data_IF_811250576860
#
_entry.id   IF_811250576860
#
_cell.length_a   1.000
_cell.length_b   1.000
_cell.length_c   1.000
_cell.angle_alpha   90.00
_cell.angle_beta   90.00
_cell.angle_gamma   90.00
#
_symmetry.space_group_name_H-M   'P 1'
#
loop_
_entity.id
_entity.type
_entity.pdbx_description
1 polymer ?
#
# COMPACT_ATOMS: atom_id res chain seq x y z
N UNK A 1 -10.53 -6.49 -19.91
CA UNK A 1 -8.75 -6.50 -19.75
C UNK A 1 -8.97 -5.95 -18.20
N UNK A 2 -8.31 -6.74 -16.90
CA UNK A 2 -8.65 -6.28 -15.89
C UNK A 2 -8.91 -5.48 -15.45
N UNK A 3 -7.81 -4.12 -15.54
CA UNK A 3 -8.00 -2.76 -15.40
C UNK A 3 -9.46 -2.17 -15.72
N UNK A 4 -10.18 -2.55 -16.35
CA UNK A 4 -11.93 -2.37 -17.18
C UNK A 4 -12.47 -2.52 -15.93
N UNK A 5 -12.09 -3.99 -15.54
CA UNK A 5 -12.86 -4.30 -14.23
C UNK A 5 -12.88 -3.69 -12.99
N UNK A 6 -11.89 -3.14 -12.60
CA UNK A 6 -10.70 -2.07 -11.68
C UNK A 6 -11.69 -0.68 -11.62
N UNK A 7 -11.52 -0.34 -12.85
CA UNK A 7 -12.71 1.30 -13.44
C UNK A 7 -14.11 0.91 -13.11
N UNK A 8 -14.88 0.26 -13.56
CA UNK A 8 -16.14 0.21 -13.33
C UNK A 8 -16.62 -0.36 -12.09
N UNK A 9 -15.28 -0.86 -11.36
CA UNK A 9 -15.67 -1.23 -9.97
C UNK A 9 -15.32 0.21 -9.32
N UNK A 10 -14.85 0.90 -9.63
CA UNK A 10 -14.14 1.89 -8.77
C UNK A 10 -15.26 2.85 -9.03
N UNK A 11 -15.89 3.22 -10.20
CA UNK A 11 -17.12 4.23 -10.59
C UNK A 11 -18.88 3.70 -10.09
N UNK A 12 -18.70 2.75 -9.64
CA UNK A 12 -19.89 1.72 -8.66
C UNK A 12 -19.25 2.34 -7.27
N UNK A 13 -18.47 1.88 -6.74
CA UNK A 13 -18.10 2.05 -5.16
C UNK A 13 -16.17 2.14 -5.30
N UNK A 14 -15.57 3.73 -5.11
CA UNK A 14 -14.62 3.99 -5.02
C UNK A 14 -13.67 2.67 -3.55
N UNK A 15 -14.65 2.74 -2.01
CA UNK A 15 -14.01 2.04 -0.74
C UNK A 15 -13.79 0.90 -1.34
N UNK A 16 -14.87 0.13 -1.67
CA UNK A 16 -14.93 -1.07 -1.67
C UNK A 16 -13.86 -1.97 -2.75
N UNK A 17 -13.93 -1.17 -3.84
CA UNK A 17 -12.73 -0.90 -5.06
C UNK A 17 -11.32 -1.45 -4.58
N UNK A 18 -11.10 -0.30 -3.51
CA UNK A 18 -9.61 -0.10 -2.93
C UNK A 18 -9.19 -1.24 -1.59
N UNK A 19 -10.57 -1.12 -0.91
CA UNK A 19 -10.19 -2.51 -0.44
C UNK A 19 -10.21 -3.93 -1.00
N UNK A 20 -10.88 -3.87 -2.14
CA UNK A 20 -10.32 -5.04 -2.94
C UNK A 20 -9.08 -5.46 -3.28
N UNK A 21 -9.06 -4.37 -3.76
CA UNK A 21 -7.30 -3.82 -4.41
C UNK A 21 -6.38 -4.45 -3.31
N UNK A 22 -6.61 -3.88 -2.10
CA UNK A 22 -5.99 -4.13 -1.09
C UNK A 22 -5.73 -5.52 -0.46
N UNK A 23 -6.64 -6.37 -0.85
CA UNK A 23 -6.95 -7.27 -0.32
C UNK A 23 -6.27 -8.76 -1.65
N UNK A 24 -6.13 -7.71 -2.92
CA UNK A 24 -5.67 -8.84 -4.00
C UNK A 24 -3.86 -8.67 -4.02
N UNK A 25 -3.83 -7.32 -3.42
CA UNK A 25 -2.09 -7.10 -3.23
C UNK A 25 -1.90 -7.91 -2.04
N UNK A 26 -2.08 -8.10 -1.47
CA UNK A 26 -1.63 -8.95 -0.19
C UNK A 26 -1.81 -10.48 -0.14
N UNK A 27 -2.73 -10.96 -1.14
CA UNK A 27 -3.02 -12.48 -1.53
C UNK A 27 -1.84 -13.04 -2.35
N UNK A 28 -1.46 -11.35 -3.36
CA UNK A 28 -0.15 -11.79 -4.46
C UNK A 28 1.14 -11.83 -3.54
N UNK A 29 1.21 -11.35 -2.62
CA UNK A 29 2.11 -11.20 -1.98
C UNK A 29 2.14 -12.73 -1.45
N UNK A 30 1.31 -12.88 -0.78
CA UNK A 30 1.56 -14.25 0.17
C UNK A 30 1.41 -15.90 -1.04
N UNK A 31 1.07 -15.55 -2.51
CA UNK A 31 1.09 -16.48 -3.57
C UNK A 31 2.30 -16.66 -4.11
N UNK A 32 2.73 -17.85 -4.14
CA UNK A 32 4.06 -18.31 -4.72
C UNK A 32 3.53 -18.49 -6.43
N UNK A 33 2.02 -18.88 -6.61
CA UNK A 33 1.85 -18.30 -8.21
C UNK A 33 0.61 -17.35 -8.39
N UNK A 34 0.65 -16.51 -9.07
CA UNK A 34 -0.01 -15.83 -9.66
C UNK A 34 -1.71 -16.76 -10.11
N UNK A 35 -2.74 -15.85 -9.21
CA UNK A 35 -3.94 -16.52 -9.49
C UNK A 35 -4.80 -15.83 -10.17
N UNK A 36 -5.66 -16.58 -11.28
CA UNK A 36 -6.42 -15.30 -12.22
C UNK A 36 -6.85 -14.14 -11.40
N UNK A 37 -6.33 -13.43 -11.34
CA UNK A 37 -6.46 -11.98 -11.21
C UNK A 37 -7.86 -11.27 -10.58
N UNK A 38 -8.46 -11.58 -12.21
CA UNK A 38 -9.85 -10.59 -12.81
C UNK A 38 -10.80 -12.09 -11.48
N UNK A 39 -10.89 -13.01 -11.42
CA UNK A 39 -11.65 -13.98 -10.95
C UNK A 39 -11.47 -13.26 -9.34
N UNK A 40 -10.29 -13.92 -9.07
CA UNK A 40 -10.30 -12.97 -7.18
C UNK A 40 -10.58 -11.36 -7.04
N UNK A 41 -10.52 -10.63 -7.95
CA UNK A 41 -11.28 -9.36 -7.76
C UNK A 41 -12.93 -9.58 -7.92
N UNK A 42 -13.21 -10.29 -9.14
CA UNK A 42 -14.93 -10.21 -8.78
C UNK A 42 -15.13 -10.82 -7.00
N UNK A 43 -14.63 -11.96 -6.93
CA UNK A 43 -14.67 -12.53 -5.67
C UNK A 43 -14.87 -11.84 -4.47
N UNK A 44 -13.73 -11.10 -4.61
CA UNK A 44 -13.71 -9.94 -3.49
C UNK A 44 -15.10 -9.07 -3.13
N UNK A 45 -14.67 -8.68 -4.37
CA UNK A 45 -15.85 -7.49 -4.65
C UNK A 45 -17.61 -7.89 -4.31
N UNK A 46 -17.61 -8.91 -4.70
CA UNK A 46 -18.93 -9.81 -4.08
C UNK A 46 -19.24 -10.27 -2.78
N UNK A 47 -18.02 -10.77 -2.06
CA UNK A 47 -17.74 -10.68 -0.41
C UNK A 47 -17.80 -9.41 0.28
N UNK A 48 -17.26 -8.25 -0.40
CA UNK A 48 -17.39 -6.95 0.42
C UNK A 48 -18.10 -6.29 0.38
N UNK A 49 -18.66 -6.18 -0.66
CA UNK A 49 -20.21 -5.51 -1.08
C UNK A 49 -21.11 -5.77 -0.04
N UNK A 50 -21.39 -7.29 0.37
CA UNK A 50 -22.25 -8.00 1.44
C UNK A 50 -21.62 -7.31 2.92
N UNK A 51 -20.57 -6.86 2.94
CA UNK A 51 -20.27 -6.45 3.93
C UNK A 51 -19.59 -4.96 4.17
N UNK A 52 -20.00 -4.09 3.06
CA UNK A 52 -19.55 -2.67 2.92
C UNK A 52 -19.92 -1.60 4.15
N UNK A 53 -21.45 -1.88 4.84
CA UNK A 53 -21.78 -1.11 6.11
C UNK A 53 -20.87 -1.51 7.47
N UNK A 54 -20.75 -2.79 7.50
CA UNK A 54 -19.82 -3.13 8.59
C UNK A 54 -18.51 -2.38 7.96
N UNK A 55 -17.55 -2.48 6.91
CA UNK A 55 -16.16 -1.91 6.82
C UNK A 55 -16.32 -0.67 6.73
N UNK A 56 -17.63 0.78 6.41
CA UNK A 56 -17.44 1.90 6.73
C UNK A 56 -18.03 2.08 8.47
N UNK A 57 -18.17 1.09 9.02
CA UNK A 57 -18.18 1.49 10.64
C UNK A 57 -16.84 1.13 11.03
N UNK A 58 -16.32 0.02 10.64
CA UNK A 58 -14.63 0.06 11.10
C UNK A 58 -14.07 1.11 10.86
N UNK A 59 -13.89 1.88 9.81
CA UNK A 59 -12.91 2.58 9.19
C UNK A 59 -13.20 4.07 9.92
N UNK A 60 -14.88 4.41 10.15
CA UNK A 60 -15.10 5.36 11.28
C UNK A 60 -14.52 5.50 12.51
N UNK A 61 -14.51 4.48 12.91
CA UNK A 61 -13.88 4.00 14.24
C UNK A 61 -12.60 4.23 14.57
N UNK A 62 -11.93 3.54 13.41
CA UNK A 62 -10.42 3.97 12.99
C UNK A 62 -10.36 5.32 13.31
N UNK A 63 -10.91 6.39 12.39
CA UNK A 63 -10.68 7.73 12.63
C UNK A 63 -10.90 8.49 13.67
N UNK A 64 -11.83 7.91 13.99
CA UNK A 64 -12.28 8.51 15.65
C UNK A 64 -11.50 8.04 16.51
N UNK A 65 -10.60 7.14 16.18
CA UNK A 65 -9.42 6.43 17.61
C UNK A 65 -8.32 7.62 17.20
N UNK A 66 -8.27 8.24 16.04
CA UNK A 66 -6.76 8.93 15.75
C UNK A 66 -6.12 8.14 14.44
N UNK A 67 -7.35 7.19 14.29
CA UNK A 67 -6.00 6.54 12.95
C UNK A 67 -5.90 7.12 11.74
N UNK A 68 -4.68 7.00 11.20
CA UNK A 68 -5.11 7.33 9.50
C UNK A 68 -4.07 5.92 8.81
N UNK A 69 -5.03 5.66 7.41
CA UNK A 69 -4.46 5.07 6.35
C UNK A 69 -3.28 5.27 5.50
N UNK A 70 -1.94 5.28 5.78
CA UNK A 70 -0.92 5.94 5.05
C UNK A 70 -0.32 4.65 4.09
N UNK A 71 -0.26 5.48 2.79
CA UNK A 71 0.93 4.80 1.69
C UNK A 71 2.27 4.30 2.06
N UNK A 72 2.24 3.33 1.97
CA UNK A 72 3.36 2.33 2.16
C UNK A 72 4.48 2.04 0.85
N UNK A 73 5.70 2.03 0.58
CA UNK A 73 6.30 1.44 -0.20
C UNK A 73 7.73 1.04 0.43
N UNK A 74 8.32 0.13 0.06
CA UNK A 74 8.90 -0.75 0.29
C UNK A 74 10.58 -0.65 -0.42
N UNK A 75 11.56 0.50 -0.22
CA UNK A 75 12.60 0.04 -1.31
C UNK A 75 13.86 -0.88 -0.57
N UNK A 76 14.22 -1.57 -1.89
CA UNK A 76 14.94 -2.43 -1.56
C UNK A 76 16.26 -1.92 -2.51
N UNK A 77 17.73 -2.69 -2.55
CA UNK A 77 18.63 -2.35 -3.41
C UNK A 77 18.27 -2.45 -4.84
N UNK A 78 17.70 -3.53 -5.17
CA UNK A 78 17.03 -4.24 -6.47
C UNK A 78 15.56 -3.82 -7.46
N UNK A 79 15.02 -3.35 -6.44
CA UNK A 79 13.29 -2.74 -6.67
C UNK A 79 12.52 -2.00 -5.53
N UNK A 80 11.57 -1.38 -5.94
CA UNK A 80 10.70 -0.94 -5.58
C UNK A 80 9.00 -1.95 -5.36
N UNK A 81 8.84 -1.45 -4.32
CA UNK A 81 7.75 -2.75 -3.70
C UNK A 81 6.39 -1.30 -3.29
N UNK A 82 5.83 -1.95 -3.87
CA UNK A 82 3.83 -1.19 -3.77
C UNK A 82 3.13 -2.15 -2.68
N UNK A 83 3.36 -1.97 -1.09
CA UNK A 83 2.70 -2.44 -0.14
C UNK A 83 1.20 -1.98 -0.19
N UNK A 84 0.45 -2.85 0.38
CA UNK A 84 -0.90 -2.16 1.11
C UNK A 84 -0.69 -0.89 2.39
N UNK A 85 -1.73 -0.28 2.38
CA UNK A 85 -1.11 1.12 2.97
C UNK A 85 -1.28 0.44 4.53
N UNK A 86 -0.65 1.24 5.45
CA UNK A 86 -0.85 0.99 6.63
C UNK A 86 -2.10 1.56 7.88
N UNK A 87 -2.24 0.96 8.59
CA UNK A 87 -3.16 1.82 9.34
C UNK A 87 -2.37 2.34 10.36
N UNK A 88 -2.22 3.69 10.56
CA UNK A 88 -0.92 4.26 11.58
C UNK A 88 -2.16 5.32 12.74
N UNK A 89 -1.66 5.30 13.89
CA UNK A 89 -1.49 6.36 14.72
C UNK A 89 -1.39 8.02 14.50
N UNK A 90 -2.54 8.74 13.97
CA UNK A 90 -2.35 9.98 13.50
C UNK A 90 -1.14 10.94 14.07
N UNK A 91 -0.14 11.20 13.95
CA UNK A 91 1.24 12.21 14.55
C UNK A 91 0.63 13.47 13.87
N UNK A 92 1.20 14.50 14.74
CA UNK A 92 1.01 15.80 14.28
C UNK A 92 1.16 16.29 12.63
N UNK A 93 2.35 15.45 12.33
CA UNK A 93 2.43 15.84 10.94
C UNK A 93 1.13 15.44 9.91
N UNK A 94 0.91 14.37 10.32
CA UNK A 94 -0.03 13.91 9.00
C UNK A 94 -1.39 14.08 9.50
N UNK A 95 -1.97 15.07 10.76
CA UNK A 95 -3.07 15.22 10.83
C UNK A 95 -3.25 17.04 10.28
N UNK A 96 -1.84 17.34 10.04
CA UNK A 96 -1.39 18.88 9.64
C UNK A 96 -1.70 18.88 8.24
N UNK A 97 -0.89 17.94 7.94
CA UNK A 97 -0.74 18.41 6.56
C UNK A 97 -1.10 17.16 5.38
N UNK A 98 -2.00 16.22 5.92
CA UNK A 98 -2.52 14.73 5.39
C UNK A 98 -3.68 14.44 5.45
N UNK A 99 -4.75 15.45 6.00
CA UNK A 99 -5.70 15.07 6.70
C UNK A 99 -6.81 13.75 5.57
N UNK A 100 -6.23 13.63 4.45
CA UNK A 100 -7.21 12.87 3.75
C UNK A 100 -6.26 11.26 3.36
N UNK A 101 -4.86 10.91 4.00
CA UNK A 101 -3.99 10.11 3.45
C UNK A 101 -3.19 9.79 2.64
N UNK A 102 -3.24 11.14 1.80
CA UNK A 102 -3.04 11.25 -0.11
C UNK A 102 -2.14 11.63 0.04
N UNK A 103 -1.53 12.90 0.36
CA UNK A 103 -0.79 13.59 0.59
C UNK A 103 0.82 13.11 1.04
N UNK A 104 0.66 12.12 2.50
CA UNK A 104 2.04 11.48 2.79
C UNK A 104 2.47 9.88 2.15
N UNK A 105 3.78 9.97 1.91
CA UNK A 105 4.28 8.42 1.57
C UNK A 105 5.02 7.90 2.48
N UNK A 106 4.69 6.68 3.19
CA UNK A 106 5.69 6.11 4.50
C UNK A 106 6.41 5.34 3.38
N UNK A 107 7.87 5.36 3.40
CA UNK A 107 9.27 4.63 2.66
C UNK A 107 9.76 3.85 4.00
N UNK A 108 10.15 2.77 3.40
CA UNK A 108 11.08 1.50 4.39
C UNK A 108 12.09 1.17 3.14
N UNK A 109 13.11 1.47 3.97
CA UNK A 109 14.16 0.97 3.33
C UNK A 109 14.53 -0.42 3.80
N UNK A 110 14.69 -1.29 3.02
CA UNK A 110 15.00 -2.76 3.21
C UNK A 110 15.66 -3.77 2.06
N UNK A 111 16.88 -4.95 2.73
CA UNK A 111 17.32 -5.69 1.50
C UNK A 111 16.48 -6.35 0.93
N UNK A 112 16.94 -7.00 -0.28
CA UNK A 112 16.08 -8.06 -0.97
C UNK A 112 15.15 -9.10 -0.34
N UNK A 113 15.71 -9.05 0.90
CA UNK A 113 15.21 -10.21 1.65
C UNK A 113 13.89 -10.23 2.46
N UNK A 114 14.06 -8.55 2.60
CA UNK A 114 13.14 -7.91 3.32
C UNK A 114 13.59 -8.13 4.87
N UNK A 115 14.46 -8.46 4.90
CA UNK A 115 15.56 -7.54 6.42
C UNK A 115 15.69 -6.02 6.45
N UNK A 116 16.06 -6.06 7.69
CA UNK A 116 16.39 -4.16 7.82
C UNK A 116 17.76 -3.77 7.01
N UNK A 117 17.59 -2.99 6.25
CA UNK A 117 19.22 -2.19 5.11
C UNK A 117 20.23 -2.34 6.53
N UNK A 118 21.14 -2.57 6.70
CA UNK A 118 21.68 -2.61 7.86
C UNK A 118 23.42 -2.69 6.83
N UNK A 119 24.00 -1.48 7.69
CA UNK A 119 25.62 -1.20 7.25
C UNK A 119 26.35 -2.39 7.21
N UNK A 120 26.30 -3.20 8.27
CA UNK A 120 27.07 -4.55 8.59
C UNK A 120 27.00 -5.65 6.83
N UNK A 121 25.70 -5.35 6.70
CA UNK A 121 24.88 -6.65 5.79
C UNK A 121 25.70 -5.97 4.34
N UNK A 122 24.70 -4.80 4.09
CA UNK A 122 24.93 -3.92 2.53
C UNK A 122 26.50 -3.80 2.28
N UNK A 123 26.90 -3.42 3.20
CA UNK A 123 28.01 -2.27 2.81
C UNK A 123 27.48 -1.04 2.48
N UNK A 124 27.81 0.10 2.91
CA UNK A 124 28.08 1.64 2.74
C UNK A 124 27.81 1.58 0.95
N UNK A 125 28.40 1.16 0.26
CA UNK A 125 27.81 1.25 -1.55
C UNK A 125 26.89 1.48 -1.54
N UNK A 126 25.84 -0.07 -1.20
CA UNK A 126 24.55 -0.40 -1.49
C UNK A 126 23.20 0.67 -0.75
N UNK A 127 23.83 0.80 0.36
CA UNK A 127 23.04 1.84 1.55
C UNK A 127 23.24 3.56 0.78
N UNK A 128 24.27 3.60 0.50
CA UNK A 128 24.24 4.85 -0.20
C UNK A 128 23.64 5.39 -1.62
N UNK A 129 23.93 4.04 -2.77
CA UNK A 129 23.33 4.30 -4.28
C UNK A 129 21.50 3.96 -3.84
N UNK A 130 21.20 3.01 -2.47
CA UNK A 130 19.41 3.45 -2.65
C UNK A 130 19.74 4.54 -1.82
N UNK A 131 19.86 4.47 -0.50
CA UNK A 131 19.18 5.63 0.39
C UNK A 131 19.05 7.14 0.00
N UNK A 132 20.69 7.37 -0.54
CA UNK A 132 21.18 8.43 -0.91
C UNK A 132 20.40 8.88 -2.19
N UNK A 133 20.15 8.14 -3.15
CA UNK A 133 19.28 8.77 -4.46
C UNK A 133 18.21 8.64 -4.37
N UNK A 134 17.51 7.73 -3.67
CA UNK A 134 16.23 8.21 -3.40
C UNK A 134 15.78 9.33 -2.63
N UNK A 135 16.46 9.50 -1.64
CA UNK A 135 16.58 11.21 -0.97
C UNK A 135 16.62 12.31 -2.00
N UNK A 136 17.58 11.77 -2.74
CA UNK A 136 18.10 13.50 -4.15
C UNK A 136 17.39 13.30 -4.73
N UNK A 137 16.92 12.23 -5.61
CA UNK A 137 15.99 12.68 -6.60
C UNK A 137 14.86 12.04 -6.50
N UNK A 138 14.29 11.92 -5.30
CA UNK A 138 12.79 11.75 -5.02
C UNK A 138 12.09 9.68 -5.39
N UNK A 139 11.39 9.89 -5.42
CA UNK A 139 11.05 8.33 -6.11
C UNK A 139 9.54 8.65 -6.80
N UNK A 140 10.05 8.00 -8.19
CA UNK A 140 8.82 7.88 -9.28
C UNK A 140 8.10 6.21 -9.13
N UNK A 141 6.75 6.64 -8.87
CA UNK A 141 6.04 5.55 -8.80
C UNK A 141 4.42 5.86 -9.79
N UNK A 142 4.41 5.02 -10.55
CA UNK A 142 3.81 5.19 -12.10
C UNK A 142 4.43 6.00 -12.85
N UNK A 143 5.21 6.41 -13.20
CA UNK A 143 5.66 7.64 -14.07
C UNK A 143 4.78 9.31 -14.46
#
# INVERSE_FOLDING_TARGET
MFVNYVLDGYERDPRVTLEVLERLINMVDEMKELPPLEQCFKRLCDNIYEKRELLAAIYDKDFEEGFQKVRKVVITPTRTLLVVPELLMGNRVLREFDDNGEGALRIQFREDDGTPLRRNIAGLFVITTTVHNSLLHGIHISG
#
